data_IF_930731600780
#
_entry.id   IF_930731600780
#
_cell.length_a   1.000
_cell.length_b   1.000
_cell.length_c   1.000
_cell.angle_alpha   90.00
_cell.angle_beta   90.00
_cell.angle_gamma   90.00
#
_symmetry.space_group_name_H-M   'P 1'
#
loop_
_entity.id
_entity.type
_entity.pdbx_description
1 polymer ?
#
# COMPACT_ATOMS: atom_id res chain seq x y z
N UNK A 1 -47.59 8.38 -9.23
CA UNK A 1 -47.43 6.82 -9.97
C UNK A 1 -46.65 5.59 -9.22
N UNK A 2 -45.60 5.92 -8.67
CA UNK A 2 -44.72 4.90 -7.71
C UNK A 2 -45.10 4.65 -6.57
N UNK A 3 -46.25 5.25 -5.89
CA UNK A 3 -46.86 4.88 -4.56
C UNK A 3 -48.12 3.49 -5.28
N UNK A 4 -48.21 3.61 -6.55
CA UNK A 4 -48.78 2.66 -7.09
C UNK A 4 -48.80 1.16 -7.48
N UNK A 5 -47.65 1.06 -7.67
CA UNK A 5 -46.62 -0.02 -8.49
C UNK A 5 -46.45 -1.07 -7.41
N UNK A 6 -46.36 -2.50 -7.67
CA UNK A 6 -46.45 -3.45 -6.91
C UNK A 6 -45.40 -3.21 -6.60
N UNK A 7 -44.61 -3.88 -4.74
CA UNK A 7 -43.16 -3.52 -4.35
C UNK A 7 -41.98 -4.60 -5.10
N UNK A 8 -42.31 -5.43 -5.48
CA UNK A 8 -41.82 -5.90 -6.24
C UNK A 8 -40.80 -5.80 -7.68
N UNK A 9 -42.13 -4.56 -8.16
CA UNK A 9 -42.07 -3.52 -9.44
C UNK A 9 -40.94 -2.50 -9.39
N UNK A 10 -41.58 -1.81 -8.01
CA UNK A 10 -40.31 -0.80 -7.12
C UNK A 10 -39.32 -1.34 -6.86
N UNK A 11 -38.97 -2.79 -6.22
CA UNK A 11 -37.75 -2.82 -6.37
C UNK A 11 -36.47 -3.17 -7.30
N UNK A 12 -37.33 -3.47 -8.61
CA UNK A 12 -36.87 -3.42 -9.99
C UNK A 12 -36.41 -1.95 -10.30
N UNK A 13 -36.99 -0.90 -9.95
CA UNK A 13 -37.08 0.25 -10.35
C UNK A 13 -35.92 0.95 -9.39
N UNK A 14 -35.85 0.36 -8.03
CA UNK A 14 -34.72 0.86 -7.33
C UNK A 14 -33.44 0.33 -7.32
N UNK A 15 -33.69 -1.45 -8.17
CA UNK A 15 -32.08 -1.79 -8.85
C UNK A 15 -31.76 -1.36 -9.62
N UNK A 16 -32.07 -0.10 -10.60
CA UNK A 16 -31.61 0.40 -11.91
C UNK A 16 -31.12 1.58 -11.14
N UNK A 17 -30.87 1.73 -10.21
CA UNK A 17 -30.42 2.90 -9.85
C UNK A 17 -29.16 3.31 -9.95
N UNK A 18 -28.22 4.51 -10.07
CA UNK A 18 -27.15 4.35 -10.61
C UNK A 18 -26.38 5.20 -9.13
N UNK A 19 -26.84 5.68 -8.71
CA UNK A 19 -25.98 6.35 -7.37
C UNK A 19 -26.73 6.70 -6.09
N UNK A 20 -25.85 6.17 -5.05
CA UNK A 20 -26.53 6.02 -3.92
C UNK A 20 -27.23 8.00 -3.31
N UNK A 21 -26.84 8.99 -4.37
CA UNK A 21 -27.99 9.96 -4.25
C UNK A 21 -29.15 9.92 -4.69
N UNK A 22 -29.34 9.69 -5.75
CA UNK A 22 -30.91 8.76 -6.11
C UNK A 22 -31.92 8.11 -4.84
N UNK A 23 -30.69 7.02 -4.52
CA UNK A 23 -31.39 6.05 -3.32
C UNK A 23 -32.07 7.17 -2.48
N UNK A 24 -31.00 8.06 -1.81
CA UNK A 24 -31.22 9.00 -1.05
C UNK A 24 -32.69 9.68 -1.12
N UNK A 25 -32.42 10.26 -2.32
CA UNK A 25 -33.30 11.22 -2.78
C UNK A 25 -35.00 10.37 -2.37
N UNK A 26 -35.02 9.01 -3.53
CA UNK A 26 -35.83 8.28 -3.13
C UNK A 26 -36.69 7.88 -1.92
N UNK A 27 -35.57 7.79 -0.93
CA UNK A 27 -36.09 7.86 0.38
C UNK A 27 -36.55 9.21 1.05
N UNK A 28 -36.53 9.97 0.50
CA UNK A 28 -37.33 11.06 1.11
C UNK A 28 -38.86 11.21 0.72
N UNK A 29 -39.37 10.26 -0.63
CA UNK A 29 -40.45 10.81 -1.03
C UNK A 29 -41.55 10.37 -0.45
N UNK A 30 -41.41 9.48 0.19
CA UNK A 30 -42.61 8.45 0.67
C UNK A 30 -42.32 7.58 1.82
N UNK A 31 -43.21 7.20 2.99
CA UNK A 31 -42.91 5.91 3.76
C UNK A 31 -42.41 4.79 2.83
N UNK A 32 -43.08 4.08 1.94
CA UNK A 32 -43.01 3.00 0.94
C UNK A 32 -41.65 3.08 0.17
N UNK A 33 -41.45 3.92 -0.07
CA UNK A 33 -39.94 4.49 -0.78
C UNK A 33 -38.89 4.29 0.07
N UNK A 34 -39.10 5.09 1.30
CA UNK A 34 -37.97 5.09 2.63
C UNK A 34 -37.57 3.43 3.13
N UNK A 35 -38.91 2.58 3.33
CA UNK A 35 -38.55 1.21 4.14
C UNK A 35 -38.20 0.54 2.59
N UNK A 36 -38.45 0.59 1.77
CA UNK A 36 -37.79 -0.06 0.46
C UNK A 36 -36.05 0.03 0.43
N UNK A 37 -35.81 1.44 0.50
CA UNK A 37 -34.34 1.93 0.22
C UNK A 37 -33.41 1.50 1.94
N UNK A 38 -34.71 1.21 2.70
CA UNK A 38 -33.60 0.44 4.34
C UNK A 38 -33.51 -1.18 4.13
N UNK A 39 -33.67 -1.54 3.15
CA UNK A 39 -33.88 -2.67 2.35
C UNK A 39 -32.02 -3.39 2.04
N UNK A 40 -31.25 -4.24 2.89
CA UNK A 40 -29.72 -4.35 3.16
C UNK A 40 -29.86 -4.98 1.42
N UNK A 41 -30.43 -5.70 1.20
CA UNK A 41 -30.06 -6.40 -0.05
C UNK A 41 -29.89 -5.44 -1.31
N UNK A 42 -31.17 -4.73 -1.45
CA UNK A 42 -30.94 -3.32 -2.76
C UNK A 42 -29.67 -2.48 -2.46
N UNK A 43 -29.31 -2.09 -1.02
CA UNK A 43 -28.19 -1.18 -0.66
C UNK A 43 -26.90 -1.70 -1.31
N UNK A 44 -26.61 -2.95 -0.70
CA UNK A 44 -25.47 -4.31 -1.51
C UNK A 44 -25.43 -4.05 -3.08
N UNK A 45 -26.19 -4.30 -3.48
CA UNK A 45 -26.15 -4.71 -5.27
C UNK A 45 -26.32 -3.25 -5.65
N UNK A 46 -26.86 -1.91 -5.17
CA UNK A 46 -26.23 -0.69 -5.84
C UNK A 46 -24.81 -0.12 -5.36
N UNK A 47 -24.29 -0.81 -4.40
CA UNK A 47 -22.65 -0.24 -3.65
C UNK A 47 -22.22 -1.26 -4.46
N UNK A 48 -22.45 -3.09 -4.71
CA UNK A 48 -21.42 -3.45 -6.21
C UNK A 48 -21.59 -2.91 -6.78
N UNK A 49 -22.69 -2.22 -7.55
CA UNK A 49 -22.47 -1.76 -9.31
C UNK A 49 -21.68 -0.58 -9.49
N UNK A 50 -21.48 0.34 -7.92
CA UNK A 50 -20.35 1.18 -8.26
C UNK A 50 -18.63 1.11 -8.17
N UNK A 51 -18.88 0.01 -7.96
CA UNK A 51 -17.42 -0.82 -7.70
C UNK A 51 -17.36 -1.94 -8.75
N UNK A 52 -18.01 -1.75 -9.85
CA UNK A 52 -17.63 -2.69 -10.61
C UNK A 52 -16.58 -2.26 -12.39
N UNK A 53 -15.34 -2.49 -11.82
CA UNK A 53 -14.34 -2.18 -12.24
C UNK A 53 -14.27 -2.16 -14.04
N UNK A 54 -15.10 -2.89 -14.44
CA UNK A 54 -14.47 -3.17 -15.62
C UNK A 54 -15.98 -2.58 -16.65
N UNK A 55 -17.02 -2.02 -16.19
CA UNK A 55 -17.80 -0.45 -16.71
C UNK A 55 -17.34 0.45 -16.44
N UNK A 56 -16.46 0.64 -15.01
CA UNK A 56 -16.27 2.43 -14.55
C UNK A 56 -14.98 3.16 -15.24
N UNK A 57 -14.77 2.57 -16.01
CA UNK A 57 -12.89 3.06 -16.94
C UNK A 57 -13.35 4.54 -16.43
N UNK A 58 -14.11 5.06 -16.91
CA UNK A 58 -14.25 6.17 -17.12
C UNK A 58 -14.49 7.32 -15.83
N UNK A 59 -15.11 6.48 -14.67
CA UNK A 59 -15.48 7.59 -13.71
C UNK A 59 -14.79 7.15 -12.23
N UNK A 60 -14.37 8.22 -11.97
CA UNK A 60 -14.38 8.52 -10.33
C UNK A 60 -12.61 9.06 -10.19
N UNK A 61 -12.53 10.29 -9.62
CA UNK A 61 -11.40 10.43 -9.83
C UNK A 61 -11.04 9.79 -7.96
N UNK A 62 -9.78 9.87 -7.54
CA UNK A 62 -9.81 8.86 -6.04
C UNK A 62 -10.53 9.42 -5.35
N UNK A 63 -11.17 10.97 -5.26
CA UNK A 63 -11.48 11.21 -4.01
C UNK A 63 -13.17 10.55 -3.42
N UNK A 64 -13.61 10.80 -5.30
CA UNK A 64 -15.06 11.05 -4.94
C UNK A 64 -15.32 9.53 -4.92
N UNK A 65 -14.41 8.04 -5.42
CA UNK A 65 -14.85 6.71 -4.64
C UNK A 65 -14.77 6.71 -3.07
N UNK A 66 -14.05 7.14 -2.93
CA UNK A 66 -13.38 7.04 -1.13
C UNK A 66 -14.74 7.71 -0.61
N UNK A 67 -15.24 9.12 -0.91
CA UNK A 67 -16.28 9.72 0.07
C UNK A 67 -17.33 8.57 -0.36
N UNK A 68 -17.98 8.45 -1.50
CA UNK A 68 -18.80 7.60 -1.46
C UNK A 68 -19.14 6.05 -0.52
N UNK A 69 -17.69 5.44 -0.76
CA UNK A 69 -17.30 4.74 0.34
C UNK A 69 -18.08 4.66 1.43
N UNK A 70 -17.24 6.00 2.19
CA UNK A 70 -17.36 6.70 3.51
C UNK A 70 -19.62 6.98 3.82
N UNK A 71 -20.18 7.32 2.90
CA UNK A 71 -21.63 7.74 3.36
C UNK A 71 -22.10 6.47 3.13
N UNK A 72 -21.99 5.11 2.41
CA UNK A 72 -22.50 4.03 1.83
C UNK A 72 -22.14 3.41 3.55
N UNK A 73 -20.84 3.20 3.81
CA UNK A 73 -20.69 2.55 4.95
C UNK A 73 -21.88 3.52 6.21
N UNK A 74 -21.91 5.01 6.42
CA UNK A 74 -22.57 5.46 7.38
C UNK A 74 -24.10 5.15 7.37
N UNK A 75 -24.50 5.05 5.73
CA UNK A 75 -26.14 4.55 5.40
C UNK A 75 -26.52 3.29 5.18
N UNK A 76 -25.64 2.16 5.20
CA UNK A 76 -26.31 0.96 5.11
C UNK A 76 -25.74 0.07 6.30
N UNK A 77 -24.93 0.27 6.89
CA UNK A 77 -23.86 -0.27 8.11
C UNK A 77 -23.86 -1.19 7.85
N UNK A 78 -23.35 -2.07 6.84
CA UNK A 78 -22.78 -2.74 6.23
C UNK A 78 -21.26 -2.81 6.05
N UNK A 79 -20.72 -3.78 6.36
CA UNK A 79 -19.13 -3.87 5.54
C UNK A 79 -19.01 -3.87 4.51
N UNK A 80 -18.11 -3.41 3.91
CA UNK A 80 -17.71 -3.62 2.42
C UNK A 80 -17.03 -4.89 2.21
N UNK A 81 -17.09 -5.93 2.14
CA UNK A 81 -16.68 -7.43 2.30
C UNK A 81 -16.75 -7.87 0.92
N UNK A 82 -17.16 -7.55 -0.31
CA UNK A 82 -17.35 -8.19 -1.51
C UNK A 82 -15.66 -7.82 -2.24
N UNK A 83 -15.24 -8.81 -3.42
CA UNK A 83 -14.41 -8.91 -3.44
C UNK A 83 -14.16 -7.49 -4.71
N UNK A 84 -15.18 -7.29 -5.58
CA UNK A 84 -14.87 -5.99 -6.79
C UNK A 84 -14.65 -4.81 -5.94
N UNK A 85 -15.03 -4.58 -4.62
CA UNK A 85 -14.96 -3.25 -3.73
C UNK A 85 -13.63 -3.36 -3.08
N UNK A 86 -13.18 -4.50 -2.33
CA UNK A 86 -11.81 -4.84 -1.85
C UNK A 86 -10.80 -4.71 -3.19
N UNK A 87 -10.91 -4.99 -4.36
CA UNK A 87 -9.79 -4.83 -5.22
C UNK A 87 -10.10 -3.26 -5.55
N UNK A 88 -10.60 -2.36 -5.68
CA UNK A 88 -10.88 -0.75 -6.16
C UNK A 88 -10.13 -0.11 -4.81
N UNK A 89 -10.50 -0.87 -3.24
CA UNK A 89 -10.19 -0.41 -2.11
C UNK A 89 -8.45 -0.64 -1.68
N UNK A 90 -7.79 -1.92 -2.49
CA UNK A 90 -6.42 -2.32 -2.84
C UNK A 90 -5.81 -1.63 -3.67
N UNK A 91 -5.91 -1.03 -4.75
CA UNK A 91 -5.17 -0.70 -5.45
C UNK A 91 -5.49 0.61 -5.73
N UNK A 92 -6.47 1.41 -6.07
CA UNK A 92 -6.79 2.90 -6.10
C UNK A 92 -7.07 3.84 -5.21
N UNK A 93 -7.85 3.47 -3.84
CA UNK A 93 -7.36 4.23 -2.91
C UNK A 93 -6.15 4.67 -2.05
N UNK A 94 -5.72 5.62 -2.51
CA UNK A 94 -4.50 6.17 -1.23
C UNK A 94 -4.33 6.00 0.16
N UNK A 95 -3.32 6.17 0.58
CA UNK A 95 -3.34 5.98 2.29
C UNK A 95 -3.36 7.53 2.69
N UNK A 96 -3.31 8.50 1.85
CA UNK A 96 -3.94 9.86 2.61
C UNK A 96 -5.36 10.11 2.35
N UNK A 97 -6.47 9.57 1.71
CA UNK A 97 -7.66 9.23 1.85
C UNK A 97 -7.97 9.12 3.58
N UNK A 98 -6.93 8.13 3.93
CA UNK A 98 -7.39 7.60 5.17
C UNK A 98 -6.96 8.46 6.22
N UNK A 99 -6.23 9.64 6.09
CA UNK A 99 -5.92 10.55 7.33
C UNK A 99 -6.69 11.54 6.83
N UNK A 100 -6.58 12.29 5.92
CA UNK A 100 -7.17 13.34 5.76
C UNK A 100 -8.77 13.76 5.30
N UNK A 101 -9.29 13.06 5.42
CA UNK A 101 -10.52 12.85 5.00
C UNK A 101 -11.34 12.75 6.32
N UNK A 102 -12.33 14.00 6.06
CA UNK A 102 -13.46 14.84 7.20
C UNK A 102 -14.75 13.16 7.38
N UNK A 103 -14.21 12.22 8.44
CA UNK A 103 -15.43 11.15 8.49
C UNK A 103 -16.90 12.04 8.54
N UNK A 104 -17.77 11.52 8.40
CA UNK A 104 -18.90 11.96 9.17
C UNK A 104 -19.18 11.16 10.35
N UNK A 105 -18.94 10.59 10.92
CA UNK A 105 -18.26 9.87 12.52
C UNK A 105 -17.80 9.20 12.89
N UNK A 106 -16.89 8.76 13.85
CA UNK A 106 -15.78 8.16 14.52
C UNK A 106 -16.57 6.61 14.26
N UNK A 107 -17.62 6.55 14.17
CA UNK A 107 -17.89 4.94 13.66
C UNK A 107 -17.86 4.64 12.32
N UNK A 108 -17.64 5.34 11.64
CA UNK A 108 -17.54 4.75 9.89
C UNK A 108 -16.18 4.93 9.62
N UNK A 109 -14.89 5.78 10.90
CA UNK A 109 -14.06 6.02 10.45
C UNK A 109 -13.39 4.47 10.61
N UNK A 110 -13.88 4.28 12.36
CA UNK A 110 -13.45 2.72 12.55
C UNK A 110 -13.83 1.39 11.78
N UNK A 111 -14.65 1.64 10.89
CA UNK A 111 -15.05 0.71 10.34
C UNK A 111 -14.51 0.84 8.62
N UNK A 112 -13.95 1.80 8.27
CA UNK A 112 -12.73 2.24 7.22
C UNK A 112 -12.20 1.60 7.54
N UNK A 113 -11.06 2.03 8.73
CA UNK A 113 -9.96 1.69 8.54
C UNK A 113 -10.13 0.26 9.19
N UNK A 114 -10.57 -0.94 9.36
CA UNK A 114 -11.07 -2.05 9.52
C UNK A 114 -11.53 -2.63 8.25
N UNK A 115 -11.01 -1.64 6.78
CA UNK A 115 -11.87 -2.47 5.87
C UNK A 115 -10.70 -3.77 5.39
N UNK A 116 -9.65 -3.98 5.67
CA UNK A 116 -8.74 -4.55 5.16
C UNK A 116 -8.47 -6.00 5.74
N UNK A 117 -9.06 -5.98 7.10
CA UNK A 117 -9.00 -6.76 8.13
C UNK A 117 -9.12 -8.07 7.52
N UNK A 118 -10.32 -8.47 7.10
CA UNK A 118 -10.57 -9.88 6.66
C UNK A 118 -9.76 -10.55 5.66
N UNK A 119 -8.81 -9.67 4.95
CA UNK A 119 -7.89 -10.15 3.81
C UNK A 119 -6.20 -10.25 4.83
N UNK A 120 -6.27 -10.34 6.44
CA UNK A 120 -5.02 -10.36 6.82
C UNK A 120 -4.60 -11.83 6.76
N UNK A 121 -3.65 -12.10 6.67
CA UNK A 121 -2.55 -13.26 7.04
C UNK A 121 -2.37 -13.16 9.01
N UNK A 122 -2.70 -14.18 9.29
CA UNK A 122 -1.41 -13.94 10.86
C UNK A 122 0.01 -14.15 10.30
N UNK A 123 0.82 -13.33 10.75
CA UNK A 123 2.45 -12.95 10.84
C UNK A 123 2.78 -13.19 11.70
N UNK A 124 4.16 -13.63 11.98
CA UNK A 124 5.17 -13.72 13.42
C UNK A 124 6.09 -12.77 12.80
N UNK A 125 5.89 -11.49 12.56
CA UNK A 125 6.55 -10.89 11.87
C UNK A 125 7.17 -9.42 12.38
N UNK A 126 7.94 -8.15 12.20
CA UNK A 126 8.81 -6.97 12.93
C UNK A 126 8.35 -6.04 12.08
N UNK A 127 7.47 -5.35 12.31
CA UNK A 127 7.62 -4.24 11.55
C UNK A 127 8.39 -3.11 12.70
N UNK A 128 10.00 -3.04 11.62
CA UNK A 128 10.85 -2.04 12.70
C UNK A 128 10.82 -2.08 14.06
N UNK A 129 11.49 -3.52 14.67
CA UNK A 129 11.09 -3.98 15.72
C UNK A 129 9.71 -3.73 17.33
N UNK A 130 8.79 -3.43 15.83
CA UNK A 130 7.35 -3.39 16.15
C UNK A 130 6.41 -4.98 16.61
N UNK A 131 6.08 -5.87 17.12
CA UNK A 131 5.47 -6.99 17.13
C UNK A 131 4.16 -7.22 16.34
N UNK A 132 3.86 -7.40 15.52
CA UNK A 132 2.87 -7.30 14.67
C UNK A 132 1.95 -8.91 14.13
N UNK A 133 1.05 -9.20 14.80
CA UNK A 133 0.16 -10.23 14.68
C UNK A 133 -0.46 -10.94 13.21
N UNK A 134 -1.13 -9.48 12.32
CA UNK A 134 -1.77 -9.36 11.53
C UNK A 134 -1.38 -8.71 10.15
N UNK A 135 -1.11 -9.25 9.38
CA UNK A 135 -1.09 -8.20 8.18
C UNK A 135 -1.19 -8.22 7.16
N UNK A 136 -1.46 -7.60 6.02
CA UNK A 136 -1.95 -7.80 4.55
C UNK A 136 -1.23 -6.77 3.58
N UNK A 137 -0.64 -7.17 2.72
CA UNK A 137 0.01 -6.40 1.10
C UNK A 137 -0.67 -5.95 -0.23
N UNK A 138 -1.41 -4.94 -0.30
CA UNK A 138 -1.97 -4.63 -1.62
C UNK A 138 -0.48 -4.01 -2.00
N UNK A 139 -0.87 -3.54 -3.80
CA UNK A 139 -0.13 -3.07 -4.71
C UNK A 139 -1.12 -2.36 -5.10
N UNK A 140 -0.60 -0.89 -4.60
CA UNK A 140 -1.74 -0.20 -5.32
C UNK A 140 -1.06 0.69 -6.27
N UNK A 141 -1.63 1.37 -7.25
CA UNK A 141 -0.95 2.54 -8.10
C UNK A 141 0.37 3.47 -7.85
N UNK A 142 0.23 3.51 -6.23
CA UNK A 142 1.38 4.94 -6.23
C UNK A 142 2.80 3.44 -5.40
N UNK A 143 2.54 2.56 -5.21
CA UNK A 143 3.10 1.46 -4.71
C UNK A 143 2.74 0.45 -3.57
N UNK A 144 3.74 -0.66 -3.27
CA UNK A 144 3.42 -1.37 -2.40
C UNK A 144 2.32 -0.72 -1.29
N UNK A 145 1.36 -1.56 -0.23
CA UNK A 145 1.34 -0.59 1.10
C UNK A 145 1.26 -1.69 1.55
N UNK A 146 1.32 -1.81 2.77
CA UNK A 146 1.25 -2.94 4.08
C UNK A 146 0.19 -2.65 5.23
N UNK A 147 -0.53 -3.14 5.36
CA UNK A 147 -1.65 -2.31 6.47
C UNK A 147 -1.79 -3.91 7.52
N UNK A 148 -0.77 -3.49 9.01
CA UNK A 148 -0.74 -4.18 10.45
C UNK A 148 -1.66 -4.31 11.12
N UNK A 149 -2.67 -4.75 11.49
CA UNK A 149 -3.90 -5.13 12.48
C UNK A 149 -2.98 -5.75 13.83
N UNK A 150 -3.66 -5.39 14.91
CA UNK A 150 -3.82 -5.43 16.51
C UNK A 150 -2.28 -5.42 17.03
N UNK A 151 -1.46 -3.96 16.44
CA UNK A 151 -0.38 -3.56 16.81
C UNK A 151 -0.17 -2.97 18.28
N UNK A 152 0.70 -3.54 19.04
CA UNK A 152 0.38 -2.62 20.39
C UNK A 152 2.48 -2.09 20.23
N UNK A 153 2.63 -0.85 21.15
CA UNK A 153 3.82 -0.44 20.76
C UNK A 153 4.06 0.80 21.83
N UNK A 154 5.16 1.17 22.34
CA UNK A 154 4.99 2.35 23.33
C UNK A 154 3.90 2.65 24.11
N UNK A 155 3.34 1.31 24.60
CA UNK A 155 1.90 1.14 25.78
C UNK A 155 1.08 2.03 24.67
N UNK A 156 0.90 2.39 23.41
CA UNK A 156 -0.31 2.50 22.73
C UNK A 156 -0.82 1.33 22.48
N UNK A 157 -2.33 1.09 22.03
CA UNK A 157 -2.83 -0.06 21.30
C UNK A 157 -3.32 0.51 19.68
N UNK A 158 -2.63 0.76 18.96
CA UNK A 158 -3.28 0.67 17.24
C UNK A 158 -4.05 -0.11 16.73
N UNK A 159 -5.37 0.58 16.35
CA UNK A 159 -6.29 -0.15 15.71
C UNK A 159 -5.75 -0.38 14.18
N UNK A 160 -4.70 0.49 13.55
CA UNK A 160 -3.87 0.01 12.20
C UNK A 160 -2.85 0.54 11.87
N UNK A 161 -2.05 0.33 11.28
CA UNK A 161 -0.89 1.10 10.78
C UNK A 161 -0.67 0.57 9.53
N UNK A 162 -0.51 1.59 8.08
CA UNK A 162 -0.32 1.85 7.28
C UNK A 162 0.83 2.51 6.88
N UNK A 163 1.76 1.16 5.89
CA UNK A 163 2.85 1.17 5.87
C UNK A 163 3.10 1.57 4.10
N UNK A 164 3.28 2.87 3.74
CA UNK A 164 3.79 2.97 2.52
C UNK A 164 5.48 3.14 2.16
N UNK A 165 6.29 2.40 1.25
CA UNK A 165 7.36 3.01 1.12
C UNK A 165 8.29 4.22 1.76
N UNK A 166 7.85 5.15 1.77
CA UNK A 166 8.47 6.46 2.55
C UNK A 166 7.76 6.67 3.93
N UNK A 167 6.42 6.34 3.87
CA UNK A 167 5.40 7.05 4.95
C UNK A 167 4.37 6.18 5.87
N UNK A 168 4.81 5.84 7.19
CA UNK A 168 3.90 4.93 8.18
C UNK A 168 3.22 5.88 8.82
N UNK A 169 1.75 5.57 9.17
CA UNK A 169 0.95 6.29 9.36
C UNK A 169 0.16 5.26 10.39
N UNK A 170 0.12 5.34 11.67
CA UNK A 170 -0.48 4.53 12.57
C UNK A 170 -1.83 5.16 13.21
N UNK A 171 -2.73 4.63 13.23
CA UNK A 171 -4.00 5.02 13.93
C UNK A 171 -4.50 4.49 15.54
N UNK A 172 -4.04 5.34 16.46
CA UNK A 172 -4.34 5.01 17.75
C UNK A 172 -6.19 4.61 18.25
N UNK A 173 -6.24 3.44 18.79
CA UNK A 173 -7.43 2.97 19.47
C UNK A 173 -7.96 3.62 20.21
N UNK A 174 -7.68 4.92 20.31
CA UNK A 174 -8.89 5.66 21.13
C UNK A 174 -9.65 6.63 21.30
N UNK A 175 -10.88 5.77 20.41
CA UNK A 175 -12.24 6.18 20.01
C UNK A 175 -12.07 7.27 18.76
N UNK A 176 -11.21 8.45 19.01
CA UNK A 176 -11.20 9.64 18.02
C UNK A 176 -10.04 8.65 16.90
N UNK A 177 -9.59 8.06 16.66
CA UNK A 177 -8.06 7.35 15.73
C UNK A 177 -7.30 8.43 15.64
N UNK A 178 -6.76 8.63 16.77
CA UNK A 178 -5.51 9.82 16.60
C UNK A 178 -4.41 9.50 15.81
N UNK A 179 -4.07 9.90 14.79
CA UNK A 179 -3.15 9.89 13.32
C UNK A 179 -1.90 10.59 14.22
N UNK A 180 -0.72 9.46 14.03
CA UNK A 180 0.76 9.73 13.78
C UNK A 180 1.32 9.20 12.79
N UNK A 181 2.38 10.00 12.33
CA UNK A 181 2.96 9.95 10.75
C UNK A 181 4.75 10.31 10.86
N UNK A 182 5.16 8.80 10.34
CA UNK A 182 6.25 9.28 10.67
C UNK A 182 7.17 8.42 9.03
N UNK A 183 8.38 7.92 9.40
CA UNK A 183 9.20 7.89 8.18
C UNK A 183 9.83 6.37 8.30
N UNK A 184 9.87 5.62 7.47
CA UNK A 184 10.63 4.28 7.90
C UNK A 184 12.23 4.34 7.72
N UNK A 185 12.65 3.81 8.52
CA UNK A 185 14.11 4.28 8.56
C UNK A 185 14.88 2.24 7.83
N UNK A 186 16.10 2.40 7.42
CA UNK A 186 16.65 1.29 7.67
C UNK A 186 18.32 1.24 7.87
N UNK A 187 18.25 0.17 7.84
CA UNK A 187 19.78 -0.35 7.78
C UNK A 187 20.60 -1.28 7.22
N UNK A 188 21.40 -1.52 6.66
CA UNK A 188 22.30 -2.60 5.89
C UNK A 188 23.85 -2.86 6.97
N UNK A 189 23.24 -4.07 6.98
CA UNK A 189 24.95 -4.57 7.76
C UNK A 189 25.65 -3.93 8.40
N UNK A 190 25.66 -2.97 9.14
CA UNK A 190 26.54 -1.88 9.73
C UNK A 190 27.09 -0.95 8.49
N UNK A 191 26.92 -0.86 7.46
CA UNK A 191 27.31 0.49 6.77
C UNK A 191 26.29 1.70 6.81
N UNK A 192 24.84 1.34 6.25
CA UNK A 192 24.19 2.30 6.46
C UNK A 192 23.42 2.04 7.62
N UNK A 193 23.08 2.70 8.84
CA UNK A 193 22.15 3.31 9.90
C UNK A 193 21.27 4.27 9.75
N UNK A 194 20.13 3.94 9.87
CA UNK A 194 18.86 4.94 10.23
C UNK A 194 18.83 5.78 8.83
N UNK A 195 18.87 5.22 7.29
CA UNK A 195 18.76 6.10 6.44
C UNK A 195 17.34 5.56 5.94
N UNK A 196 16.66 6.80 5.25
CA UNK A 196 15.71 7.04 4.52
C UNK A 196 16.14 6.99 2.95
N UNK A 197 15.19 6.51 1.72
CA UNK A 197 16.17 6.57 0.37
C UNK A 197 16.36 7.85 -0.15
N UNK A 198 15.90 8.99 0.11
CA UNK A 198 16.27 10.34 -0.05
C UNK A 198 17.35 10.64 0.39
N UNK A 199 17.91 10.07 1.23
CA UNK A 199 19.14 10.08 1.99
C UNK A 199 20.66 9.35 1.33
N UNK A 200 19.73 8.37 0.43
CA UNK A 200 20.87 7.03 -0.24
C UNK A 200 21.09 8.27 -1.74
N UNK A 201 20.18 8.66 -2.55
CA UNK A 201 20.00 9.09 -3.78
C UNK A 201 19.00 10.06 -3.42
N UNK A 202 19.37 10.74 -4.97
CA UNK A 202 18.23 12.18 -5.05
C UNK A 202 17.70 11.48 -6.33
N UNK A 203 16.40 11.35 -7.32
CA UNK A 203 15.81 11.32 -8.42
C UNK A 203 15.93 12.44 -8.66
N UNK A 204 15.96 12.60 -10.14
CA UNK A 204 15.41 13.58 -11.08
C UNK A 204 13.58 13.25 -11.41
N UNK A 205 13.51 11.70 -11.60
CA UNK A 205 12.14 11.54 -11.58
C UNK A 205 11.96 10.11 -11.08
N UNK A 206 10.27 10.42 -10.69
CA UNK A 206 10.15 8.38 -10.09
C UNK A 206 8.56 8.06 -10.83
N UNK A 207 8.85 6.79 -10.96
CA UNK A 207 8.00 6.28 -12.05
C UNK A 207 7.32 5.14 -11.22
N UNK A 208 6.10 5.28 -10.32
CA UNK A 208 5.24 4.58 -10.03
C UNK A 208 4.67 3.79 -11.33
N UNK A 209 5.18 2.09 -11.98
CA UNK A 209 4.59 1.60 -12.89
C UNK A 209 5.48 0.24 -13.26
N UNK A 210 4.17 -0.79 -13.07
CA UNK A 210 4.41 -1.81 -13.99
C UNK A 210 5.47 -2.04 -14.84
N UNK A 211 6.67 -1.88 -14.99
CA UNK A 211 7.44 -3.01 -15.86
C UNK A 211 7.55 -4.29 -14.72
N UNK A 212 7.14 -4.77 -16.02
CA UNK A 212 7.31 -6.32 -16.21
C UNK A 212 9.28 -6.52 -16.15
N UNK A 213 9.75 -6.61 -15.34
CA UNK A 213 11.15 -6.76 -15.53
C UNK A 213 11.55 -7.74 -16.20
N UNK A 214 12.57 -7.09 -17.62
CA UNK A 214 13.49 -8.27 -18.15
C UNK A 214 13.53 -9.43 -17.43
N UNK A 215 13.31 -10.09 -18.06
CA UNK A 215 13.22 -11.89 -17.03
C UNK A 215 14.69 -11.72 -16.49
N UNK A 216 14.80 -11.60 -15.24
CA UNK A 216 16.47 -12.54 -15.15
C UNK A 216 16.28 -13.48 -14.91
N UNK A 217 16.46 -14.60 -15.61
CA UNK A 217 17.03 -16.22 -15.70
C UNK A 217 18.60 -15.80 -15.34
N UNK A 218 19.04 -14.91 -14.66
CA UNK A 218 20.38 -15.12 -13.98
C UNK A 218 20.78 -14.84 -12.80
N UNK A 219 21.45 -15.51 -12.34
CA UNK A 219 22.06 -15.54 -10.93
C UNK A 219 23.21 -14.01 -10.70
N UNK A 220 23.31 -13.50 -9.83
CA UNK A 220 23.88 -12.41 -9.82
C UNK A 220 25.31 -13.27 -10.44
N UNK A 221 25.67 -12.01 -11.09
CA UNK A 221 27.15 -12.58 -12.47
C UNK A 221 27.46 -12.70 -10.51
N UNK A 222 28.80 -13.66 -10.44
CA UNK A 222 29.73 -13.81 -9.57
C UNK A 222 30.68 -13.54 -10.60
N UNK A 223 31.25 -12.03 -10.90
CA UNK A 223 32.75 -11.74 -11.14
C UNK A 223 33.23 -10.76 -10.00
N UNK A 224 33.15 -11.56 -8.74
CA UNK A 224 34.00 -11.39 -7.89
C UNK A 224 35.63 -11.87 -8.65
N UNK A 225 36.20 -11.30 -8.99
CA UNK A 225 37.83 -12.26 -9.61
C UNK A 225 38.35 -12.75 -8.10
N UNK A 226 38.41 -14.13 -8.28
CA UNK A 226 39.40 -14.77 -7.38
C UNK A 226 40.68 -14.35 -6.72
N UNK A 227 40.12 -13.62 -5.78
CA UNK A 227 41.34 -13.63 -4.62
C UNK A 227 41.16 -13.31 -3.31
N UNK A 228 41.07 -14.20 -2.67
CA UNK A 228 41.32 -15.12 -1.30
C UNK A 228 40.67 -14.40 -0.34
N UNK A 229 39.56 -14.53 0.39
CA UNK A 229 40.01 -13.95 1.92
C UNK A 229 39.02 -15.56 2.84
N UNK A 230 39.60 -15.46 3.82
CA UNK A 230 39.65 -16.84 4.35
C UNK A 230 37.87 -16.47 5.42
N UNK A 231 37.21 -17.60 5.17
CA UNK A 231 36.21 -18.21 6.04
C UNK A 231 35.41 -17.39 7.18
N UNK A 232 33.98 -16.64 6.41
CA UNK A 232 33.00 -17.09 7.64
C UNK A 232 32.18 -17.71 7.03
N UNK A 233 31.51 -18.86 7.37
CA UNK A 233 30.53 -19.97 7.16
C UNK A 233 28.98 -18.94 6.00
N UNK A 234 29.17 -19.36 5.26
CA UNK A 234 28.07 -19.23 4.24
C UNK A 234 26.70 -20.14 4.44
N UNK A 235 26.05 -19.59 5.40
CA UNK A 235 24.38 -20.28 5.37
C UNK A 235 24.03 -20.68 4.18
N UNK A 236 24.08 -22.14 3.86
CA UNK A 236 23.23 -22.55 2.90
C UNK A 236 22.39 -21.82 3.02
N UNK A 237 22.39 -21.17 1.19
CA UNK A 237 20.67 -20.89 0.56
C UNK A 237 20.09 -22.33 -0.22
N UNK A 238 19.08 -22.74 0.74
CA UNK A 238 18.16 -23.88 -0.21
C UNK A 238 16.94 -22.94 -0.23
N UNK A 239 16.59 -23.29 -1.56
CA UNK A 239 15.04 -23.43 -2.20
C UNK A 239 14.82 -22.66 -3.48
N UNK A 240 13.92 -23.28 -4.13
CA UNK A 240 13.53 -23.10 -5.80
C UNK A 240 13.29 -21.92 -6.36
N UNK A 241 14.33 -21.56 -7.42
CA UNK A 241 13.82 -20.31 -8.44
C UNK A 241 12.39 -19.55 -8.11
N UNK A 242 11.41 -20.34 -8.50
CA UNK A 242 10.26 -19.41 -7.97
C UNK A 242 9.94 -19.01 -7.07
N UNK A 243 10.84 -19.02 -5.79
CA UNK A 243 9.97 -18.35 -4.16
C UNK A 243 11.21 -17.17 -4.22
N UNK A 244 12.27 -17.19 -5.23
CA UNK A 244 13.08 -15.89 -5.52
C UNK A 244 12.67 -14.69 -5.42
N UNK A 245 11.05 -14.35 -6.58
CA UNK A 245 10.66 -13.39 -7.44
C UNK A 245 10.55 -11.91 -6.37
N UNK A 246 11.95 -11.38 -6.74
CA UNK A 246 11.46 -9.71 -6.09
C UNK A 246 10.01 -8.86 -6.40
N UNK A 247 9.03 -8.57 -5.69
CA UNK A 247 8.42 -7.71 -5.65
C UNK A 247 9.27 -6.15 -6.27
N UNK A 248 9.14 -5.60 -7.75
CA UNK A 248 9.19 -4.29 -7.69
C UNK A 248 8.58 -3.13 -7.38
N UNK A 249 8.87 -2.71 -6.32
CA UNK A 249 8.28 -1.05 -6.12
C UNK A 249 8.16 -0.35 -6.55
N UNK A 250 9.48 0.26 -6.87
CA UNK A 250 9.73 1.60 -7.38
C UNK A 250 10.75 1.77 -8.56
N UNK A 251 10.55 2.20 -9.43
CA UNK A 251 11.89 3.11 -10.25
C UNK A 251 11.96 4.17 -10.46
N UNK A 252 13.38 4.70 -10.30
CA UNK A 252 13.81 5.83 -10.40
C UNK A 252 14.84 6.11 -10.91
N UNK A 253 14.71 7.37 -11.76
CA UNK A 253 15.38 7.75 -13.02
C UNK A 253 16.21 9.04 -12.63
N UNK A 254 17.14 8.56 -13.41
CA UNK A 254 18.83 9.67 -13.27
C UNK A 254 18.95 10.32 -12.33
N UNK A 255 18.95 9.38 -11.41
CA UNK A 255 19.45 9.42 -9.79
C UNK A 255 20.81 9.88 -9.66
N UNK A 256 21.06 10.93 -8.71
CA UNK A 256 22.68 11.06 -8.04
C UNK A 256 22.35 10.64 -6.89
N UNK A 257 23.65 9.58 -6.47
CA UNK A 257 23.85 9.08 -5.09
C UNK A 257 24.62 10.30 -4.33
N UNK A 258 23.72 10.41 -2.78
CA UNK A 258 24.13 11.04 -1.69
C UNK A 258 25.21 10.86 -1.48
N UNK A 259 25.00 9.58 -0.75
CA UNK A 259 26.37 8.89 0.14
C UNK A 259 27.59 7.82 -0.50
N UNK A 260 28.89 7.84 0.17
CA UNK A 260 29.33 7.12 -0.06
C UNK A 260 28.85 5.55 0.60
N UNK A 261 28.61 4.16 -0.74
CA UNK A 261 28.46 3.10 0.01
C UNK A 261 29.75 2.08 -0.44
N UNK A 262 30.22 1.54 1.03
CA UNK A 262 31.66 1.11 0.67
C UNK A 262 31.52 -0.59 -0.09
N UNK A 263 30.13 -0.68 0.61
CA UNK A 263 29.42 -2.26 -0.35
C UNK A 263 29.42 -1.91 -1.69
N UNK A 264 30.07 -2.26 -3.35
CA UNK A 264 29.90 -2.06 -4.31
C UNK A 264 30.69 -0.80 -4.80
N UNK A 265 31.45 -0.04 -4.44
CA UNK A 265 32.24 0.69 -4.39
C UNK A 265 31.70 2.00 -5.19
N UNK A 266 29.93 2.46 -4.46
CA UNK A 266 29.59 3.41 -5.03
C UNK A 266 30.08 4.51 -4.20
N UNK A 267 30.27 5.40 -4.76
CA UNK A 267 30.65 7.10 -4.92
C UNK A 267 30.26 8.17 -4.93
N UNK A 268 29.63 9.01 -3.86
CA UNK A 268 29.28 10.03 -3.80
C UNK A 268 28.89 10.62 -5.33
N UNK A 269 28.00 11.54 -5.60
CA UNK A 269 27.85 12.34 -6.70
C UNK A 269 27.62 11.36 -7.92
N UNK A 270 28.32 9.61 -7.86
CA UNK A 270 27.85 9.16 -9.19
C UNK A 270 26.23 9.25 -9.47
N UNK A 271 26.71 9.04 -11.03
CA UNK A 271 24.82 9.34 -11.62
C UNK A 271 24.71 8.01 -11.86
N UNK A 272 23.02 7.47 -11.77
CA UNK A 272 22.67 6.21 -12.10
C UNK A 272 21.39 6.60 -12.79
N UNK A 273 21.34 6.18 -14.25
CA UNK A 273 20.47 6.09 -15.36
C UNK A 273 19.19 5.65 -14.57
N UNK A 274 19.41 4.10 -13.70
CA UNK A 274 18.28 3.75 -12.75
C UNK A 274 18.53 3.67 -12.04
N UNK A 275 17.37 3.51 -10.64
CA UNK A 275 17.55 2.51 -9.60
C UNK A 275 16.06 2.24 -9.04
N UNK A 276 16.53 0.70 -8.73
CA UNK A 276 15.40 -0.47 -8.74
C UNK A 276 16.05 -0.56 -7.56
N UNK A 277 14.09 -0.16 -6.48
CA UNK A 277 13.83 -0.66 -5.46
C UNK A 277 12.53 -2.07 -5.52
N UNK A 278 13.47 -3.02 -4.71
CA UNK A 278 12.28 -4.35 -4.81
C UNK A 278 11.99 -5.08 -3.08
N UNK A 279 11.38 -5.91 -2.88
CA UNK A 279 11.47 -6.09 -1.90
C UNK A 279 11.46 -7.61 -2.16
N UNK A 280 11.99 -8.55 -1.16
CA UNK A 280 12.67 -10.17 -0.97
C UNK A 280 11.26 -10.61 -0.43
N UNK A 281 10.20 -11.40 -0.67
CA UNK A 281 9.29 -12.05 -0.12
C UNK A 281 9.43 -12.86 0.95
N UNK A 282 10.80 -12.77 1.18
CA UNK A 282 11.01 -14.32 2.24
C UNK A 282 11.90 -13.60 3.24
N UNK A 283 12.11 -12.54 3.73
CA UNK A 283 13.22 -11.92 4.38
C UNK A 283 13.43 -10.44 4.65
N UNK A 284 12.14 -9.88 4.74
CA UNK A 284 11.79 -8.08 5.06
C UNK A 284 12.80 -7.31 4.14
N UNK A 285 13.25 -7.48 3.59
CA UNK A 285 14.63 -6.93 3.12
C UNK A 285 14.04 -6.25 1.53
N UNK A 286 14.76 -4.81 1.83
CA UNK A 286 14.12 -4.27 0.79
C UNK A 286 15.45 -3.99 -0.11
N UNK A 287 15.89 -4.64 -1.10
CA UNK A 287 16.95 -4.43 -2.45
C UNK A 287 16.91 -3.15 -3.00
N UNK A 288 17.92 -2.28 -3.06
CA UNK A 288 17.92 -1.24 -3.90
C UNK A 288 19.35 -1.26 -4.59
N UNK A 289 19.13 -1.38 -5.99
CA UNK A 289 19.74 -1.62 -7.08
C UNK A 289 20.24 -0.97 -7.72
N UNK A 290 21.53 -0.21 -7.89
CA UNK A 290 21.88 0.88 -8.81
C UNK A 290 22.39 0.17 -10.61
N UNK A 291 21.78 0.93 -11.60
CA UNK A 291 22.01 0.46 -12.70
C UNK A 291 22.34 1.27 -13.75
N UNK A 292 23.66 1.39 -14.73
CA UNK A 292 23.70 2.36 -15.76
C UNK A 292 23.26 1.92 -16.76
N UNK A 293 23.51 2.17 -18.07
CA UNK A 293 23.99 1.94 -19.45
C UNK A 293 25.14 1.78 -20.04
N UNK A 294 25.40 0.47 -20.16
CA UNK A 294 26.62 0.01 -20.79
C UNK A 294 27.78 0.69 -21.87
N UNK A 295 28.11 1.04 -21.47
CA UNK A 295 29.01 2.25 -22.32
C UNK A 295 29.55 1.11 -24.30
N UNK A 296 28.92 -0.12 -24.20
CA UNK A 296 29.04 -0.66 -25.55
C UNK A 296 27.54 -1.11 -26.00
N UNK A 297 26.74 -1.28 -25.14
CA UNK A 297 25.45 -1.50 -25.13
C UNK A 297 24.16 -0.94 -24.82
N UNK A 298 23.27 -0.97 -25.52
CA UNK A 298 21.82 -0.09 -24.80
C UNK A 298 21.46 -0.77 -23.79
N UNK A 299 22.04 -1.97 -23.04
CA UNK A 299 21.72 -2.42 -21.99
C UNK A 299 22.03 -1.87 -20.82
N UNK A 300 20.95 -2.38 -19.68
CA UNK A 300 21.00 -1.74 -18.49
C UNK A 300 22.27 -2.97 -17.43
N UNK A 301 23.18 -2.54 -17.23
CA UNK A 301 24.48 -3.05 -16.23
C UNK A 301 24.10 -2.75 -14.98
N UNK A 302 24.06 -3.79 -13.90
CA UNK A 302 23.90 -3.44 -12.49
C UNK A 302 25.33 -3.43 -12.01
N UNK A 303 25.29 -1.91 -11.24
CA UNK A 303 26.67 -1.36 -10.78
C UNK A 303 27.10 -1.54 -9.22
N UNK A 304 26.13 -1.89 -8.53
CA UNK A 304 26.20 -2.61 -7.17
C UNK A 304 24.95 -2.75 -6.70
N UNK A 305 24.36 -2.80 -5.32
CA UNK A 305 23.33 -3.01 -4.75
C UNK A 305 23.11 -2.47 -3.04
N UNK A 306 22.20 -2.42 -2.49
CA UNK A 306 22.08 -1.92 -1.13
C UNK A 306 20.67 -3.55 -0.34
N UNK A 307 21.49 -3.87 0.52
CA UNK A 307 20.13 -4.95 1.11
C UNK A 307 19.70 -4.31 2.17
N UNK A 308 18.75 -3.59 3.07
CA UNK A 308 18.32 -3.02 3.42
C UNK A 308 17.39 -3.82 4.19
N UNK A 309 17.41 -3.70 5.82
CA UNK A 309 15.99 -4.06 6.54
C UNK A 309 15.42 -3.14 7.46
N UNK A 310 14.06 -2.90 7.56
CA UNK A 310 13.59 -1.90 8.52
C UNK A 310 14.19 -2.21 9.62
N UNK A 311 14.43 -0.97 10.17
CA UNK A 311 15.07 -0.75 11.55
C UNK A 311 14.18 0.24 12.84
N UNK A 312 13.45 1.07 12.29
CA UNK A 312 13.11 1.84 12.88
C UNK A 312 11.98 2.97 12.83
N UNK A 313 11.45 3.10 12.91
CA UNK A 313 9.78 4.48 12.34
C UNK A 313 10.48 5.71 13.14
N UNK A 314 11.17 6.54 12.19
CA UNK A 314 10.92 8.15 12.78
C UNK A 314 9.56 8.75 12.51
N UNK A 315 9.07 8.77 14.11
CA UNK A 315 7.63 9.51 14.24
C UNK A 315 7.90 11.06 13.60
N UNK A 316 7.37 11.93 12.88
CA UNK A 316 7.06 13.15 12.68
C UNK A 316 6.55 13.59 14.79
N UNK A 317 7.58 14.56 14.92
CA UNK A 317 7.07 15.00 16.38
C UNK A 317 6.56 16.37 15.80
N UNK A 318 4.91 16.17 16.13
CA UNK A 318 4.30 17.27 16.16
C UNK A 318 4.99 18.71 16.93
N UNK A 319 5.15 19.48 16.03
CA UNK A 319 5.00 20.55 17.18
C UNK A 319 3.75 20.86 18.01
N UNK A 320 3.74 20.91 19.12
CA UNK A 320 2.20 21.10 19.68
C UNK A 320 2.43 22.30 19.16
N UNK A 321 0.87 22.57 18.34
CA UNK A 321 -0.03 23.85 18.23
C UNK A 321 -1.08 23.91 19.33
#
# INVERSE_FOLDING_TARGET
>A
MLSQLPTELLYQVFDQLESYQDLSNLSFTCRRTFLISQGTILRRKLFEKLFRVEQNKAFLQDNDLFIQLCHFIEAAKINPTSSSIMQVLEQQVKTSHFVDYQYPSTVVKGKILDVFRSKCQEVKDNLANIAVSKATRHITQSGPRRVYYDVTADKNKYKCIFYDLKKVVAFVDNGSYTVHQGTMQFTDEGILSDVSWSAIFEAKQSQANNMVLPSVDLPPSDSFSDKIMPSTQIIATPRTPSDWQPCLLRTFQNCVLQTNIKKGCLVKNQTFEYIFVYENRHDDAICVEFCSIGGSSAELVSRGYLLMKEHTIQWNTSAAI
#
